data_IF_145286165438
#
_entry.id   IF_145286165438
#
_cell.length_a   1.000
_cell.length_b   1.000
_cell.length_c   1.000
_cell.angle_alpha   90.00
_cell.angle_beta   90.00
_cell.angle_gamma   90.00
#
_symmetry.space_group_name_H-M   'P 1'
#
loop_
_entity.id
_entity.type
_entity.pdbx_description
1 polymer ?
#
# COMPACT_ATOMS: atom_id res chain seq x y z
N UNK A 1 14.67 6.55 13.34
CA UNK A 1 15.46 7.19 12.38
C UNK A 1 14.22 7.89 11.39
N UNK A 2 14.79 9.10 10.91
CA UNK A 2 13.92 9.55 10.17
C UNK A 2 13.56 9.55 8.51
N UNK A 3 12.71 9.21 8.12
CA UNK A 3 12.52 8.91 6.75
C UNK A 3 12.85 10.22 5.59
N UNK A 4 12.51 11.39 6.03
CA UNK A 4 12.90 12.55 5.42
C UNK A 4 14.10 12.28 4.33
N UNK A 5 13.19 12.28 2.86
CA UNK A 5 14.28 12.24 1.61
C UNK A 5 13.79 11.01 1.00
N UNK A 6 13.75 10.11 2.22
CA UNK A 6 13.30 8.57 1.34
C UNK A 6 12.59 8.59 0.33
N UNK A 7 11.67 7.42 -0.66
CA UNK A 7 10.87 8.02 -1.20
C UNK A 7 9.65 6.71 -0.56
N UNK A 8 8.25 7.68 -0.45
CA UNK A 8 7.49 7.38 -0.21
C UNK A 8 5.90 6.65 -1.17
N UNK A 9 5.37 4.77 -1.37
CA UNK A 9 4.63 5.13 -1.83
C UNK A 9 3.89 4.59 -1.08
N UNK A 10 2.40 5.46 -1.49
CA UNK A 10 1.19 5.06 -0.68
C UNK A 10 -0.07 4.98 -1.45
N UNK A 11 -0.66 3.90 -1.21
CA UNK A 11 -2.30 3.87 -2.04
C UNK A 11 -3.24 3.12 -0.80
N UNK A 12 -4.33 4.01 -0.92
CA UNK A 12 -5.62 4.15 -0.21
C UNK A 12 -6.23 3.44 -1.10
N UNK A 13 -6.94 2.00 -0.72
CA UNK A 13 -7.99 1.52 -1.36
C UNK A 13 -9.16 1.64 -0.64
N UNK A 14 -10.47 2.00 -1.32
CA UNK A 14 -11.61 1.97 -0.42
C UNK A 14 -12.71 0.83 -0.88
N UNK A 15 -12.54 -0.63 -0.66
CA UNK A 15 -12.93 -1.44 -0.78
C UNK A 15 -14.79 -1.68 -1.01
N UNK A 16 -15.92 -2.06 -1.67
CA UNK A 16 -16.87 -2.00 -1.17
C UNK A 16 -17.17 -3.29 -0.24
N UNK A 17 -18.20 -3.64 0.24
CA UNK A 17 -18.67 -4.84 1.51
C UNK A 17 -18.42 -6.34 0.65
N UNK A 18 -18.59 -6.52 -0.43
CA UNK A 18 -19.19 -7.58 -1.29
C UNK A 18 -17.28 -7.91 -1.64
N UNK A 19 -16.82 -7.27 -1.39
CA UNK A 19 -15.04 -7.99 -2.25
C UNK A 19 -14.02 -7.44 -0.80
N UNK A 20 -14.15 -7.30 0.22
CA UNK A 20 -13.28 -7.20 1.07
C UNK A 20 -13.06 -8.25 1.74
N UNK A 21 -13.61 -9.79 1.47
CA UNK A 21 -12.59 -11.07 1.71
C UNK A 21 -12.00 -11.25 0.54
N UNK A 22 -11.74 -10.79 -0.43
CA UNK A 22 -11.07 -10.84 -2.00
C UNK A 22 -10.17 -10.10 -1.40
N UNK A 23 -9.94 -8.95 -1.24
CA UNK A 23 -9.20 -7.80 -0.35
C UNK A 23 -8.34 -8.13 0.63
N UNK A 24 -8.62 -8.86 1.68
CA UNK A 24 -8.04 -9.39 2.65
C UNK A 24 -6.88 -10.62 2.22
N UNK A 25 -7.43 -11.58 1.33
CA UNK A 25 -7.07 -12.92 0.90
C UNK A 25 -5.83 -12.23 -0.24
N UNK A 26 -6.17 -11.43 -1.14
CA UNK A 26 -5.25 -10.34 -1.78
C UNK A 26 -4.00 -9.97 -0.87
N UNK A 27 -4.47 -8.99 0.29
CA UNK A 27 -2.81 -8.26 1.08
C UNK A 27 -2.57 -9.17 1.81
N UNK A 28 -2.56 -10.44 2.11
CA UNK A 28 -2.60 -11.60 3.27
C UNK A 28 -1.23 -11.72 1.90
N UNK A 29 -1.57 -12.21 0.74
CA UNK A 29 -0.57 -12.37 -0.60
C UNK A 29 0.86 -11.69 -0.75
N UNK A 30 -0.04 -10.36 -0.74
CA UNK A 30 1.03 -9.12 -1.18
C UNK A 30 1.93 -9.24 -0.18
N UNK A 31 1.58 -9.27 1.24
CA UNK A 31 2.76 -9.12 2.49
C UNK A 31 3.51 -10.13 2.29
N UNK A 32 3.26 -11.54 1.98
CA UNK A 32 4.08 -13.13 2.02
C UNK A 32 5.04 -13.01 1.07
N UNK A 33 4.52 -12.39 -0.20
CA UNK A 33 5.40 -11.85 -1.03
C UNK A 33 6.33 -10.54 -0.73
N UNK A 34 6.07 -9.70 -0.36
CA UNK A 34 6.98 -8.59 0.33
C UNK A 34 7.58 -8.64 0.83
N UNK A 35 7.66 -9.61 2.12
CA UNK A 35 9.09 -10.41 3.14
C UNK A 35 10.06 -11.53 2.19
N UNK A 36 9.57 -11.90 1.27
CA UNK A 36 10.37 -12.78 0.42
C UNK A 36 11.26 -12.21 -0.56
N UNK A 37 10.26 -11.34 -1.10
CA UNK A 37 11.39 -10.84 -2.21
C UNK A 37 11.86 -9.27 -2.23
N UNK A 38 11.70 -8.62 -1.17
CA UNK A 38 12.50 -7.35 -1.32
C UNK A 38 13.15 -7.01 -0.08
N UNK A 39 14.55 -6.45 -0.64
CA UNK A 39 15.66 -6.05 -0.16
C UNK A 39 15.58 -5.59 1.18
N UNK A 40 16.56 -5.62 2.40
CA UNK A 40 16.33 -4.68 3.92
C UNK A 40 17.09 -4.01 3.38
N UNK A 41 18.45 -3.70 2.56
CA UNK A 41 19.81 -2.92 2.15
C UNK A 41 19.83 -2.38 0.75
N UNK A 42 20.98 -1.82 0.86
CA UNK A 42 21.23 -0.98 -0.31
C UNK A 42 20.17 -0.10 -0.82
N UNK A 43 20.14 0.12 -2.14
CA UNK A 43 19.37 1.28 -2.72
C UNK A 43 18.27 0.55 -3.30
N UNK A 44 17.41 -0.42 -3.32
CA UNK A 44 16.65 -0.77 -3.66
C UNK A 44 15.58 -0.78 -2.27
N UNK A 45 16.40 -1.18 -0.81
CA UNK A 45 16.24 -1.40 0.20
C UNK A 45 14.47 -0.71 0.55
N UNK A 46 13.42 -1.78 1.07
CA UNK A 46 12.20 -0.91 1.69
C UNK A 46 12.65 -1.26 2.68
N UNK A 47 12.58 -0.02 3.66
CA UNK A 47 12.78 0.19 4.72
C UNK A 47 11.27 0.26 5.86
N UNK A 48 10.15 0.73 5.06
CA UNK A 48 9.04 0.65 5.47
C UNK A 48 7.64 -0.01 4.88
N UNK A 49 6.93 -1.19 5.59
CA UNK A 49 5.63 -1.85 4.83
C UNK A 49 4.65 -1.64 6.19
N UNK A 50 4.14 -1.19 5.70
CA UNK A 50 2.87 -1.46 6.25
C UNK A 50 1.44 -1.52 5.80
N UNK A 51 0.49 -2.33 5.92
CA UNK A 51 -0.56 -2.83 5.56
C UNK A 51 -1.90 -1.86 6.34
N UNK A 52 -2.30 -1.05 6.82
CA UNK A 52 -3.36 -0.89 7.61
C UNK A 52 -5.07 -0.68 7.01
N UNK A 53 -5.85 -1.34 7.59
CA UNK A 53 -7.09 -1.33 7.44
C UNK A 53 -8.42 -0.71 8.56
N UNK A 54 -9.59 -1.03 7.84
CA UNK A 54 -10.69 -0.10 9.06
C UNK A 54 -11.45 0.55 8.04
N UNK A 55 -12.51 0.86 8.92
CA UNK A 55 -13.86 1.25 8.20
C UNK A 55 -13.57 2.65 7.44
N UNK A 56 -14.25 2.93 6.35
CA UNK A 56 -14.50 4.00 5.93
C UNK A 56 -15.39 5.03 6.51
N UNK A 57 -15.24 5.94 7.80
CA UNK A 57 -16.32 6.52 7.95
C UNK A 57 -16.64 8.02 7.25
N UNK A 58 -18.23 8.80 7.41
CA UNK A 58 -18.46 9.24 6.62
C UNK A 58 -17.88 10.65 7.06
N UNK A 59 -17.61 11.23 7.90
CA UNK A 59 -16.11 11.89 7.79
C UNK A 59 -14.77 11.92 8.34
N UNK A 60 -14.16 12.48 7.41
CA UNK A 60 -12.14 11.56 7.35
C UNK A 60 -11.64 12.41 8.41
N UNK A 61 -12.46 13.35 8.90
CA UNK A 61 -11.48 14.57 10.07
C UNK A 61 -12.47 13.98 11.61
N UNK A 62 -13.20 13.01 11.81
CA UNK A 62 -13.87 12.75 13.25
C UNK A 62 -13.82 10.97 12.88
N UNK A 63 -13.08 10.84 13.56
CA UNK A 63 -12.50 9.29 14.05
C UNK A 63 -14.13 8.46 15.13
N UNK A 64 -15.23 9.34 15.56
CA UNK A 64 -16.11 9.38 16.25
C UNK A 64 -17.28 9.15 15.12
N UNK A 65 -17.34 9.62 13.90
CA UNK A 65 -18.44 9.45 12.41
C UNK A 65 -19.26 8.13 11.90
N UNK A 66 -20.28 7.92 11.85
CA UNK A 66 -20.78 6.96 11.01
C UNK A 66 -19.72 5.90 10.06
N UNK A 67 -19.68 4.52 10.43
CA UNK A 67 -19.12 4.28 9.26
C UNK A 67 -20.11 3.91 7.74
N UNK A 68 -19.71 3.96 6.72
CA UNK A 68 -20.44 4.17 5.16
C UNK A 68 -20.68 2.54 5.11
N UNK A 69 -20.28 1.47 5.08
CA UNK A 69 -20.31 0.07 5.15
C UNK A 69 -18.98 -0.03 4.42
N UNK A 70 -18.10 0.52 3.48
CA UNK A 70 -17.02 0.05 2.75
C UNK A 70 -15.38 0.00 4.18
N UNK A 71 -14.81 -0.71 3.18
CA UNK A 71 -13.28 -0.93 4.38
C UNK A 71 -11.74 -0.38 3.46
N UNK A 72 -11.47 0.80 4.02
CA UNK A 72 -10.53 1.26 3.56
C UNK A 72 -9.34 0.16 3.86
N UNK A 73 -8.22 -0.32 2.58
CA UNK A 73 -6.70 -0.57 3.08
C UNK A 73 -5.61 0.47 2.70
N UNK A 74 -4.85 0.54 3.65
CA UNK A 74 -3.47 1.61 3.47
C UNK A 74 -2.42 1.18 3.10
N UNK A 75 -2.04 1.02 2.41
CA UNK A 75 -0.76 0.64 1.69
C UNK A 75 0.68 1.80 2.00
N UNK A 76 1.48 1.81 2.74
CA UNK A 76 2.43 2.89 2.85
C UNK A 76 3.65 1.94 3.09
N UNK A 77 4.24 2.33 1.62
CA UNK A 77 5.71 1.67 1.94
C UNK A 77 7.14 2.75 1.60
N UNK A 78 7.80 2.51 2.58
CA UNK A 78 9.24 3.78 2.57
C UNK A 78 10.44 3.15 1.63
N UNK A 79 10.55 3.51 0.44
CA UNK A 79 11.95 2.98 0.44
C UNK A 79 13.23 3.92 0.01
N UNK A 80 14.90 3.01 0.25
CA UNK A 80 15.75 4.05 0.08
C UNK A 80 15.97 4.96 -0.79
N UNK A 81 15.62 4.59 -2.03
CA UNK A 81 16.04 5.33 -3.19
C UNK A 81 14.57 5.06 -4.24
N UNK A 82 14.26 5.84 -5.66
CA UNK A 82 13.47 5.48 -6.46
C UNK A 82 13.30 4.19 -7.13
N UNK A 83 14.89 3.96 -7.07
CA UNK A 83 15.03 2.55 -7.60
C UNK A 83 14.18 1.32 -7.21
N UNK A 84 14.32 1.27 -5.83
CA UNK A 84 13.31 0.15 -4.83
C UNK A 84 11.90 -0.10 -5.45
N UNK A 85 11.33 1.34 -5.57
CA UNK A 85 9.60 1.64 -6.24
C UNK A 85 9.80 0.60 -7.26
N UNK A 86 10.77 1.21 -8.50
CA UNK A 86 10.46 0.62 -9.80
C UNK A 86 10.83 -0.62 -9.67
N UNK A 87 11.76 -1.22 -9.08
CA UNK A 87 11.93 -2.34 -8.91
C UNK A 87 10.72 -3.42 -8.04
N UNK A 88 10.25 -2.97 -7.09
CA UNK A 88 9.01 -3.11 -6.59
C UNK A 88 7.51 -3.46 -7.70
N UNK A 89 7.16 -2.50 -8.37
CA UNK A 89 6.41 -2.57 -10.07
C UNK A 89 6.79 -3.49 -10.54
N UNK A 90 8.00 -3.63 -11.51
CA UNK A 90 8.14 -4.65 -12.31
C UNK A 90 8.26 -5.95 -11.79
N UNK A 91 8.83 -6.51 -10.49
CA UNK A 91 8.72 -7.36 -9.62
C UNK A 91 7.21 -7.71 -9.44
N UNK A 92 6.51 -7.26 -9.08
CA UNK A 92 5.20 -7.52 -8.58
C UNK A 92 4.68 -7.75 -10.09
N UNK A 93 4.70 -6.94 -11.08
CA UNK A 93 3.77 -7.52 -12.39
C UNK A 93 4.22 -8.40 -12.76
N UNK A 94 5.62 -9.18 -12.94
CA UNK A 94 6.38 -9.85 -13.41
C UNK A 94 6.27 -11.48 -12.52
N UNK A 95 6.21 -10.98 -11.27
CA UNK A 95 6.83 -12.58 -10.47
C UNK A 95 5.44 -12.45 -9.11
N UNK A 96 4.97 -11.69 -9.18
CA UNK A 96 3.59 -12.03 -7.73
C UNK A 96 2.25 -12.72 -9.03
N UNK A 97 1.93 -13.54 -8.05
CA UNK A 97 0.71 -14.42 -8.38
C UNK A 97 -0.38 -13.77 -8.45
N UNK A 98 -0.77 -12.84 -7.51
CA UNK A 98 -1.87 -12.23 -7.80
C UNK A 98 -1.97 -10.69 -7.81
N UNK A 99 -1.29 -10.43 -8.79
CA UNK A 99 -0.77 -9.29 -9.42
C UNK A 99 -1.87 -8.93 -10.53
N UNK A 100 -2.58 -9.56 -11.56
CA UNK A 100 -3.76 -9.60 -12.05
C UNK A 100 -5.34 -9.32 -11.00
N UNK A 101 -4.86 -10.45 -9.95
CA UNK A 101 -6.16 -10.49 -9.00
C UNK A 101 -6.29 -9.00 -8.09
N UNK A 102 -5.04 -8.16 -8.05
CA UNK A 102 -5.09 -6.59 -7.54
C UNK A 102 -5.31 -5.84 -8.21
N UNK A 103 -4.88 -6.18 -9.64
CA UNK A 103 -5.58 -4.91 -10.81
C UNK A 103 -7.09 -5.28 -10.64
N UNK A 104 -7.70 -6.26 -10.87
CA UNK A 104 -9.45 -6.41 -11.15
C UNK A 104 -9.87 -6.46 -9.91
N UNK A 105 -9.10 -6.28 -8.53
CA UNK A 105 -10.39 -6.34 -7.35
C UNK A 105 -10.25 -4.42 -7.24
N UNK A 106 -8.89 -3.70 -7.27
CA UNK A 106 -9.15 -2.71 -7.73
C UNK A 106 -9.61 -1.77 -7.63
N UNK A 107 -10.15 -2.11 -9.28
CA UNK A 107 -10.44 -1.70 -10.63
C UNK A 107 -12.31 -1.56 -9.84
N UNK A 108 -12.33 -2.15 -8.80
CA UNK A 108 -13.72 -2.03 -8.06
C UNK A 108 -13.87 -1.08 -6.92
N UNK A 109 -12.45 -0.60 -6.53
CA UNK A 109 -12.46 0.30 -5.49
C UNK A 109 -12.34 1.54 -5.76
N UNK A 110 -12.79 2.21 -4.51
CA UNK A 110 -11.91 4.03 -5.05
C UNK A 110 -10.77 4.32 -4.77
N UNK A 111 -10.04 4.42 -5.21
CA UNK A 111 -8.46 4.73 -5.37
C UNK A 111 -8.07 6.11 -5.38
N UNK A 112 -7.28 6.38 -3.67
CA UNK A 112 -6.31 7.87 -3.71
C UNK A 112 -4.21 7.15 -3.56
N UNK A 113 -4.00 7.21 -4.63
CA UNK A 113 -2.44 7.11 -4.59
C UNK A 113 -1.61 7.82 -4.91
N UNK A 114 -0.19 7.84 -4.27
CA UNK A 114 1.08 7.87 -4.89
C UNK A 114 1.94 7.14 -5.62
N UNK A 115 1.33 6.17 -6.63
CA UNK A 115 1.77 5.14 -6.87
C UNK A 115 3.57 5.18 -7.64
N UNK A 116 3.88 5.91 -8.17
CA UNK A 116 5.05 6.61 -8.96
C UNK A 116 6.04 6.36 -7.56
N UNK A 117 5.54 7.00 -6.24
CA UNK A 117 6.73 7.07 -5.05
C UNK A 117 6.61 8.73 -4.80
N UNK A 118 7.06 9.82 -3.63
CA UNK A 118 7.61 10.70 -4.05
C UNK A 118 8.25 11.04 -2.27
N UNK A 119 8.93 11.96 -2.47
CA UNK A 119 10.18 12.14 -1.33
C UNK A 119 9.64 12.42 -0.15
N UNK A 120 9.71 11.84 0.93
CA UNK A 120 9.00 12.63 2.08
C UNK A 120 9.48 13.83 2.92
N UNK A 121 8.71 14.83 2.76
CA UNK A 121 9.25 16.01 3.06
C UNK A 121 9.37 16.25 4.21
N UNK A 122 8.55 15.92 4.97
CA UNK A 122 8.65 15.86 6.78
C UNK A 122 8.55 14.28 7.74
N UNK A 123 9.44 14.12 7.91
CA UNK A 123 9.15 12.92 8.94
C UNK A 123 9.75 12.94 10.28
N UNK A 124 8.98 13.36 10.99
CA UNK A 124 9.54 13.54 12.71
C UNK A 124 10.09 12.31 13.21
N UNK A 125 10.78 12.04 14.05
CA UNK A 125 11.54 10.83 14.84
C UNK A 125 12.31 9.85 13.47
#
# INVERSE_FOLDING_TARGET
MSHKGKIQLTIIFTAPPDTVEEGDRIWGSHAAWMEKSHYRDGDKALLIYNLSRGPELSNPVDPSSKPTGNMNYVLTEVYETQAGVADHWKQGSENWQDFSALVKWAGKCKISALPAGGPVVYSLW
#
